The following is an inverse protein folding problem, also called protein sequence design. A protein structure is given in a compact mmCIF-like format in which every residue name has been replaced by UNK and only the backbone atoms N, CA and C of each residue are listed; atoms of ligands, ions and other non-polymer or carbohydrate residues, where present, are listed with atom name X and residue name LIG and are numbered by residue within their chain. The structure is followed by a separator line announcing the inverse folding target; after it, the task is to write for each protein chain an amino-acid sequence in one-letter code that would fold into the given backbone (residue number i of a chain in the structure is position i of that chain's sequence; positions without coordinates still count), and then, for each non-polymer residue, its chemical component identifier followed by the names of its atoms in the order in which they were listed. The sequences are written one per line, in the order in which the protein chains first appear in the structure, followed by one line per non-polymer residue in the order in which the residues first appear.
data_IF_180780574147
#
_entry.id   IF_180780574147
#
_cell.length_a   1.000
_cell.length_b   1.000
_cell.length_c   1.000
_cell.angle_alpha   90.00
_cell.angle_beta   90.00
_cell.angle_gamma   90.00
#
_symmetry.space_group_name_H-M   'P 1'
#
loop_
_entity.id
_entity.type
_entity.pdbx_description
1 polymer ?
#
# COMPACT_ATOMS: atom_id res chain seq x y z
N UNK A 1 13.36 -3.04 2.99
CA UNK A 1 12.91 -2.82 1.62
C UNK A 1 10.96 -2.89 2.11
N UNK A 2 10.03 -2.48 1.85
CA UNK A 2 8.50 -3.25 2.32
C UNK A 2 7.97 -3.02 0.88
N UNK A 3 7.40 -4.09 1.05
CA UNK A 3 6.18 -4.94 0.01
C UNK A 3 4.84 -4.35 0.10
N UNK A 4 3.84 -3.42 -0.19
CA UNK A 4 2.52 -3.39 0.24
C UNK A 4 1.83 -4.18 -0.44
N UNK A 5 0.77 -5.05 -0.70
CA UNK A 5 0.04 -6.25 -1.62
C UNK A 5 -1.29 -5.61 -1.40
N UNK A 6 -1.70 -4.98 -2.39
CA UNK A 6 -3.42 -5.68 -2.73
C UNK A 6 -4.04 -6.20 -3.50
N UNK A 7 -4.79 -7.73 -3.01
CA UNK A 7 -5.17 -8.44 -4.25
C UNK A 7 -6.10 -9.22 -3.24
N UNK A 8 -7.31 -10.03 -4.31
CA UNK A 8 -8.72 -10.23 -3.64
C UNK A 8 -8.13 -11.25 -2.73
N UNK A 9 -9.23 -11.87 -1.75
CA UNK A 9 -8.84 -13.09 -0.65
C UNK A 9 -9.69 -13.85 -1.34
N UNK A 10 -8.92 -14.72 -2.29
CA UNK A 10 -9.01 -15.99 -3.08
C UNK A 10 -7.68 -16.91 -3.22
N UNK A 11 -8.11 -18.22 -3.38
CA UNK A 11 -7.14 -19.35 -3.96
C UNK A 11 -5.74 -18.13 -4.69
N UNK A 12 -5.88 -17.62 -5.61
CA UNK A 12 -5.25 -17.05 -6.62
C UNK A 12 -4.34 -16.29 -5.59
N UNK A 13 -5.23 -15.11 -5.05
CA UNK A 13 -4.76 -14.00 -4.51
C UNK A 13 -3.61 -14.33 -3.43
N UNK A 14 -4.12 -15.37 -2.67
CA UNK A 14 -2.81 -15.31 -2.08
C UNK A 14 -1.48 -16.36 -2.20
N UNK A 15 -2.21 -17.26 -3.49
CA UNK A 15 -0.82 -17.62 -4.16
C UNK A 15 0.31 -16.42 -4.91
N UNK A 16 -0.56 -15.11 -5.11
CA UNK A 16 -0.20 -14.43 -6.24
C UNK A 16 0.63 -13.76 -4.59
N UNK A 17 0.46 -13.69 -3.79
CA UNK A 17 1.61 -13.46 -3.00
C UNK A 17 2.87 -14.18 -2.68
N UNK A 18 2.26 -15.41 -2.57
CA UNK A 18 3.72 -16.11 -2.24
C UNK A 18 4.39 -15.67 -3.59
N UNK A 19 4.29 -16.22 -4.40
CA UNK A 19 5.25 -16.12 -6.13
C UNK A 19 5.71 -14.48 -6.36
N UNK A 20 5.13 -13.52 -5.59
CA UNK A 20 5.55 -12.13 -5.32
C UNK A 20 6.92 -12.11 -4.46
N UNK A 21 6.49 -12.37 -3.63
CA UNK A 21 7.36 -12.50 -2.26
C UNK A 21 8.58 -13.56 -2.60
N UNK A 22 8.96 -14.48 -3.41
CA UNK A 22 10.06 -15.11 -3.72
C UNK A 22 10.52 -14.61 -5.06
N UNK A 23 9.82 -14.28 -5.68
CA UNK A 23 10.75 -13.33 -6.86
C UNK A 23 11.28 -12.01 -6.73
N UNK A 24 10.62 -11.33 -5.79
CA UNK A 24 11.15 -9.73 -5.21
C UNK A 24 12.53 -10.13 -4.43
N UNK A 25 12.20 -11.14 -3.62
CA UNK A 25 13.14 -11.23 -2.37
C UNK A 25 14.74 -12.10 -3.46
N UNK A 26 14.72 -13.02 -4.52
CA UNK A 26 15.61 -13.39 -5.51
C UNK A 26 16.16 -11.75 -6.06
N UNK A 27 15.41 -11.06 -6.84
CA UNK A 27 15.76 -10.18 -6.80
C UNK A 27 16.60 -9.00 -6.33
N UNK A 28 15.90 -9.09 -4.97
CA UNK A 28 17.21 -8.21 -4.22
C UNK A 28 18.30 -8.81 -3.39
N UNK A 29 18.20 -10.56 -3.26
CA UNK A 29 19.65 -10.62 -3.51
C UNK A 29 20.99 -10.82 -3.99
N UNK A 30 20.04 -10.31 -5.59
CA UNK A 30 21.19 -10.21 -6.37
C UNK A 30 21.49 -8.50 -6.69
N UNK A 31 20.58 -7.61 -6.97
CA UNK A 31 20.59 -6.01 -6.31
C UNK A 31 21.07 -4.88 -5.57
N UNK A 32 20.33 -5.91 -4.21
CA UNK A 32 20.69 -5.10 -3.16
C UNK A 32 20.97 -5.93 -1.72
N UNK A 33 22.06 -6.62 -2.09
CA UNK A 33 22.57 -8.18 -0.91
C UNK A 33 22.49 -7.43 0.57
N UNK A 34 22.25 -8.27 1.24
CA UNK A 34 21.74 -7.65 2.87
C UNK A 34 20.54 -6.63 3.34
N UNK A 35 19.25 -6.46 2.14
CA UNK A 35 18.36 -5.26 2.39
C UNK A 35 17.26 -6.91 2.78
N UNK A 36 16.79 -6.07 3.79
CA UNK A 36 15.59 -7.29 4.23
C UNK A 36 14.50 -6.98 3.74
N UNK A 37 13.84 -7.61 2.70
CA UNK A 37 12.48 -7.59 2.27
C UNK A 37 11.52 -7.74 3.02
N UNK A 38 10.37 -6.75 3.22
CA UNK A 38 9.47 -7.20 4.20
C UNK A 38 8.10 -7.27 3.39
N UNK A 39 6.98 -8.00 3.58
CA UNK A 39 5.93 -8.15 2.92
C UNK A 39 4.45 -8.20 3.75
N UNK A 40 3.72 -7.02 3.35
CA UNK A 40 2.54 -7.10 4.29
C UNK A 40 1.38 -6.63 2.93
N UNK A 41 0.14 -7.80 3.19
CA UNK A 41 -1.02 -7.72 2.80
C UNK A 41 -1.99 -6.83 3.48
N UNK A 42 -2.47 -6.08 2.94
CA UNK A 42 -3.32 -4.74 3.22
C UNK A 42 -4.30 -4.83 2.79
N UNK A 43 -4.97 -5.28 1.82
CA UNK A 43 -6.65 -5.67 1.68
C UNK A 43 -6.20 -6.88 0.37
N UNK A 44 -7.43 -7.38 0.17
CA UNK A 44 -8.66 -7.47 1.21
C UNK A 44 -7.73 -8.71 2.52
N UNK A 45 -7.92 -8.53 3.43
CA UNK A 45 -8.13 -9.55 4.68
C UNK A 45 -9.35 -10.00 5.73
N UNK A 46 -9.46 -11.21 6.17
CA UNK A 46 -10.73 -11.82 6.75
C UNK A 46 -11.15 -11.00 7.81
N UNK A 47 -10.26 -9.93 8.46
CA UNK A 47 -10.89 -9.23 9.24
C UNK A 47 -11.59 -8.25 8.68
N UNK A 48 -10.90 -7.47 7.77
CA UNK A 48 -11.58 -6.33 6.87
C UNK A 48 -12.97 -7.21 6.37
N UNK A 49 -13.03 -8.21 5.68
CA UNK A 49 -14.28 -8.98 5.23
C UNK A 49 -15.52 -8.60 6.55
N UNK A 50 -15.01 -9.27 7.91
CA UNK A 50 -16.03 -9.20 8.94
C UNK A 50 -16.21 -8.13 8.87
N UNK A 51 -15.32 -6.97 9.21
CA UNK A 51 -15.62 -6.13 9.75
C UNK A 51 -16.36 -5.01 8.88
N UNK A 52 -16.00 -5.13 7.77
CA UNK A 52 -16.90 -4.01 6.64
C UNK A 52 -17.85 -4.71 6.03
N UNK A 53 -18.83 -6.18 6.88
CA UNK A 53 -19.64 -7.37 6.05
C UNK A 53 -19.39 -7.04 4.69
N UNK A 54 -18.22 -7.37 4.18
CA UNK A 54 -18.25 -7.38 2.69
C UNK A 54 -18.55 -8.14 2.15
N UNK A 55 -19.16 -8.29 0.61
CA UNK A 55 -19.83 -9.71 0.16
C UNK A 55 -18.71 -10.75 -0.28
N UNK A 56 -19.13 -12.31 0.19
CA UNK A 56 -18.18 -12.93 -0.09
C UNK A 56 -19.09 -14.17 -1.35
N UNK A 57 -18.20 -14.96 -1.79
CA UNK A 57 -18.68 -16.28 -2.08
C UNK A 57 -17.68 -17.27 -1.83
N UNK A 58 -18.50 -18.87 -2.56
CA UNK A 58 -17.91 -19.37 -2.04
C UNK A 58 -16.72 -19.88 -3.00
N UNK A 59 -15.15 -20.81 -2.73
CA UNK A 59 -14.47 -20.70 -3.38
C UNK A 59 -14.67 -21.57 -4.60
N UNK A 60 -13.99 -21.66 -5.98
CA UNK A 60 -14.35 -22.27 -6.88
C UNK A 60 -13.41 -23.64 -6.54
N UNK A 61 -14.66 -24.49 -6.92
CA UNK A 61 -14.28 -26.04 -6.76
C UNK A 61 -13.44 -27.00 -7.52
N UNK A 62 -13.03 -25.99 -8.56
CA UNK A 62 -12.48 -25.99 -9.42
C UNK A 62 -10.67 -25.80 -9.05
N UNK A 63 -10.43 -25.30 -8.31
CA UNK A 63 -9.07 -24.93 -7.63
C UNK A 63 -8.71 -25.37 -6.55
N UNK A 64 -8.20 -26.12 -7.06
CA UNK A 64 -7.33 -26.73 -6.00
C UNK A 64 -5.72 -26.22 -5.00
N UNK A 65 -5.59 -25.15 -5.27
CA UNK A 65 -4.86 -24.70 -4.61
C UNK A 65 -5.24 -24.46 -3.11
N UNK A 66 -4.26 -24.22 -2.14
CA UNK A 66 -4.28 -24.23 -0.58
C UNK A 66 -5.00 -22.77 -0.28
N UNK A 67 -6.00 -22.65 0.34
CA UNK A 67 -6.52 -21.75 0.60
C UNK A 67 -7.27 -22.03 2.10
N UNK A 68 -6.71 -21.59 3.26
CA UNK A 68 -7.73 -21.18 4.30
C UNK A 68 -8.92 -20.49 5.04
N UNK A 69 -9.44 -20.07 3.81
CA UNK A 69 -10.86 -19.28 3.82
C UNK A 69 -11.90 -20.17 4.13
N UNK A 70 -12.83 -19.69 4.20
CA UNK A 70 -14.24 -20.31 4.19
C UNK A 70 -14.89 -19.88 3.21
N UNK A 71 -14.30 -18.19 2.51
CA UNK A 71 -15.17 -17.67 1.33
C UNK A 71 -14.33 -17.12 0.59
N UNK A 72 -14.59 -16.58 -0.18
CA UNK A 72 -13.65 -15.68 -1.13
C UNK A 72 -14.33 -13.99 -1.33
N UNK A 73 -13.25 -13.31 -1.62
CA UNK A 73 -14.62 -11.34 -1.51
C UNK A 73 -13.00 -10.62 -2.16
N UNK A 74 -13.59 -9.99 -3.77
CA UNK A 74 -12.90 -9.45 -4.33
C UNK A 74 -12.10 -8.45 -3.59
N UNK A 75 -11.18 -7.75 -4.27
CA UNK A 75 -10.46 -6.49 -3.11
C UNK A 75 -11.38 -5.23 -3.69
N UNK A 76 -11.90 -4.83 -4.97
CA UNK A 76 -12.82 -4.21 -5.33
C UNK A 76 -14.44 -4.14 -4.34
N UNK A 77 -14.42 -5.01 -3.59
CA UNK A 77 -15.50 -4.97 -2.82
C UNK A 77 -15.36 -4.05 -1.43
N UNK A 78 -14.14 -3.41 -0.84
CA UNK A 78 -13.66 -2.72 -0.03
C UNK A 78 -14.32 -1.82 -0.71
N UNK A 79 -14.95 -0.66 0.55
CA UNK A 79 -15.08 0.85 0.02
C UNK A 79 -13.95 1.42 -0.66
N UNK A 80 -14.10 2.70 -1.53
CA UNK A 80 -12.45 3.05 -2.36
C UNK A 80 -12.24 4.04 -1.23
N UNK A 81 -13.07 4.57 -0.09
CA UNK A 81 -12.33 5.36 0.68
C UNK A 81 -11.64 4.53 1.75
N UNK A 82 -12.06 3.84 2.02
CA UNK A 82 -11.73 2.69 2.88
C UNK A 82 -10.33 2.28 2.93
N UNK A 83 -10.14 1.84 1.27
CA UNK A 83 -8.94 1.33 0.98
C UNK A 83 -8.07 2.69 0.50
N UNK A 84 -8.09 3.63 0.15
CA UNK A 84 -7.65 4.37 0.40
C UNK A 84 -6.97 5.21 1.35
N UNK A 85 -7.81 4.66 3.07
CA UNK A 85 -7.35 5.49 3.52
C UNK A 85 -6.18 3.93 4.68
N UNK A 86 -6.57 3.07 4.14
CA UNK A 86 -5.68 1.73 4.56
C UNK A 86 -3.84 1.94 3.79
N UNK A 87 -4.31 2.22 2.71
CA UNK A 87 -2.98 2.41 2.20
C UNK A 87 -2.48 3.97 2.75
N UNK A 88 -2.84 4.93 2.98
CA UNK A 88 -2.65 5.87 3.58
C UNK A 88 -1.82 6.11 4.83
N UNK A 89 -2.92 5.15 5.71
CA UNK A 89 -1.85 5.06 6.80
C UNK A 89 -0.95 4.23 6.54
N UNK A 90 -0.63 3.19 5.94
CA UNK A 90 0.28 2.34 5.98
C UNK A 90 1.32 3.21 4.97
N UNK A 91 1.18 3.55 4.49
CA UNK A 91 2.16 4.85 3.70
C UNK A 91 2.74 5.56 4.68
N UNK A 92 1.79 6.32 5.27
CA UNK A 92 2.29 7.26 6.45
C UNK A 92 3.78 6.45 7.46
N UNK A 93 2.94 5.75 7.52
CA UNK A 93 3.55 5.11 9.17
C UNK A 93 5.17 4.57 8.70
N UNK A 94 5.46 4.25 7.48
CA UNK A 94 6.81 3.87 6.94
C UNK A 94 7.57 5.38 6.83
N UNK A 95 6.77 6.30 6.99
CA UNK A 95 7.93 7.71 6.77
C UNK A 95 8.32 8.06 7.98
N UNK A 96 9.72 8.87 7.75
CA UNK A 96 10.18 9.28 8.89
C UNK A 96 8.82 10.65 8.60
N UNK A 97 8.58 10.97 9.58
CA UNK A 97 8.19 12.24 9.34
C UNK A 97 8.71 13.54 9.71
N UNK A 98 9.74 13.59 10.15
CA UNK A 98 10.61 14.40 10.66
C UNK A 98 11.60 15.21 9.59
N UNK A 99 11.97 13.74 8.57
CA UNK A 99 12.73 14.27 7.42
C UNK A 99 11.63 14.95 6.45
N UNK A 100 10.38 14.18 6.23
CA UNK A 100 9.57 15.18 5.64
C UNK A 100 9.13 16.51 6.02
N UNK A 101 8.71 16.84 7.38
CA UNK A 101 8.45 17.73 7.85
C UNK A 101 9.08 19.07 7.56
N UNK A 102 10.73 18.56 7.68
CA UNK A 102 12.01 19.68 7.27
C UNK A 102 11.71 19.72 5.73
N UNK A 103 11.61 18.47 4.70
CA UNK A 103 11.06 18.96 3.52
C UNK A 103 10.39 19.82 3.19
N UNK A 104 9.31 19.61 3.65
CA UNK A 104 7.72 20.66 3.64
C UNK A 104 8.18 21.88 4.05
N UNK A 105 8.63 22.14 5.09
CA UNK A 105 9.45 23.58 5.74
C UNK A 105 10.04 24.65 4.52
N UNK A 106 11.30 23.14 3.81
CA UNK A 106 12.04 23.66 2.87
C UNK A 106 11.38 24.28 1.52
N UNK A 107 10.46 23.71 1.20
CA UNK A 107 9.64 23.55 -0.08
C UNK A 107 8.85 25.02 -0.07
N UNK A 108 8.44 25.28 1.45
CA UNK A 108 7.30 26.92 1.36
C UNK A 108 8.25 27.66 1.39
N UNK A 109 9.15 27.70 2.38
CA UNK A 109 10.62 29.20 2.17
C UNK A 109 10.88 29.02 0.36
N UNK A 110 11.45 28.36 0.11
CA UNK A 110 11.41 28.08 -1.21
C UNK A 110 10.69 28.55 -2.49
N UNK A 111 9.26 28.28 -2.51
CA UNK A 111 8.32 28.65 -3.18
C UNK A 111 7.89 30.27 -2.58
N UNK A 112 8.10 30.51 -1.41
CA UNK A 112 7.59 32.16 -0.90
C UNK A 112 8.95 32.89 -1.66
N UNK A 113 10.09 32.20 -1.41
CA UNK A 113 11.19 32.90 -2.26
C UNK A 113 10.98 33.66 -3.66
N UNK A 114 10.65 32.13 -4.28
CA UNK A 114 10.21 32.22 -5.81
C UNK A 114 9.43 33.19 -5.91
N UNK A 115 7.92 33.12 -5.35
CA UNK A 115 6.63 33.61 -5.66
C UNK A 115 7.05 35.26 -5.25
N UNK A 116 8.08 36.07 -4.63
CA UNK A 116 8.83 36.94 -4.27
C UNK A 116 9.18 37.67 -5.29
N UNK A 117 10.06 37.17 -6.01
CA UNK A 117 11.43 37.17 -7.48
C UNK A 117 10.40 37.30 -8.58
N UNK A 118 9.14 36.54 -8.51
CA UNK A 118 8.23 36.97 -9.55
C UNK A 118 7.19 37.82 -9.55
N UNK A 119 7.68 38.93 -8.33
CA UNK A 119 6.33 39.48 -8.12
C UNK A 119 5.28 39.38 -7.94
N UNK A 120 4.74 38.25 -7.10
CA UNK A 120 3.52 37.82 -6.50
C UNK A 120 3.90 37.31 -5.21
N UNK A 121 4.82 38.65 -4.35
CA UNK A 121 4.93 38.64 -3.15
C UNK A 121 3.50 39.43 -2.35
N UNK A 122 3.11 39.14 -0.72
CA UNK A 122 2.38 40.03 -0.40
C UNK A 122 1.97 41.54 -0.82
N UNK A 123 3.33 42.28 -1.06
CA UNK A 123 3.32 43.56 -1.08
C UNK A 123 3.40 43.78 -2.97
N UNK A 124 2.45 42.58 -3.35
CA UNK A 124 2.71 43.07 -5.41
C UNK A 124 1.45 43.52 -5.45
N UNK A 125 1.20 44.57 -5.66
CA UNK A 125 0.02 45.38 -6.13
C UNK A 125 -0.92 45.34 -7.27
#
# INVERSE_FOLDING_TARGET
MRVFVVSDWDQSGVHLFSALAEDVTAFAAVDAPGTEVVFERLAVTEQQIAHYQLPTAPPKASDHRSFSGTSTTQAEALPPDVLAAVLKAAITSHRDIRALAALLEREEEERRRLLESLGYGPDAD
#
